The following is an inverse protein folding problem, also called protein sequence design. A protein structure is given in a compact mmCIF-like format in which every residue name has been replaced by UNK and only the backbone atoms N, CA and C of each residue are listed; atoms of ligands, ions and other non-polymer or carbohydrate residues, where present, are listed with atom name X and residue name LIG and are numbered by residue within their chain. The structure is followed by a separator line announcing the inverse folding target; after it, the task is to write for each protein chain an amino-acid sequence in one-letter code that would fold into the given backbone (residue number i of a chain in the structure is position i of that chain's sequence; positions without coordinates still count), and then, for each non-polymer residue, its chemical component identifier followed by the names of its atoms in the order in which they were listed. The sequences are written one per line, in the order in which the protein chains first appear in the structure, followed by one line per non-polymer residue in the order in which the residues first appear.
data_IF_091590874472
#
_entry.id   IF_091590874472
#
_cell.length_a   1.000
_cell.length_b   1.000
_cell.length_c   1.000
_cell.angle_alpha   90.00
_cell.angle_beta   90.00
_cell.angle_gamma   90.00
#
_symmetry.space_group_name_H-M   'P 1'
#
loop_
_entity.id
_entity.type
_entity.pdbx_description
1 polymer ?
#
# COMPACT_ATOMS: atom_id res chain seq x y z
N UNK A 1 9.07 -20.01 -6.73
CA UNK A 1 8.37 -18.61 -7.33
C UNK A 1 8.89 -17.41 -7.91
N UNK A 2 8.71 -17.27 -9.20
CA UNK A 2 9.63 -16.60 -9.76
C UNK A 2 9.81 -15.24 -9.21
N UNK A 3 10.05 -14.30 -9.29
CA UNK A 3 10.35 -12.50 -8.42
C UNK A 3 9.13 -11.69 -8.59
N UNK A 4 8.28 -11.99 -9.84
CA UNK A 4 7.43 -11.17 -9.86
C UNK A 4 5.84 -12.38 -9.21
N UNK A 5 6.33 -13.50 -8.66
CA UNK A 5 5.10 -13.53 -7.74
C UNK A 5 5.39 -13.38 -6.48
N UNK A 6 6.89 -13.30 -6.41
CA UNK A 6 7.36 -13.23 -4.64
C UNK A 6 7.08 -11.30 -4.57
N UNK A 7 7.14 -10.98 -5.36
CA UNK A 7 6.89 -8.99 -5.42
C UNK A 7 5.09 -8.86 -5.14
N UNK A 8 4.57 -9.47 -6.00
CA UNK A 8 2.89 -9.32 -5.98
C UNK A 8 2.81 -10.14 -4.57
N UNK A 9 3.29 -11.41 -4.19
CA UNK A 9 2.37 -11.59 -2.71
C UNK A 9 3.02 -11.00 -1.42
N UNK A 10 4.29 -10.46 -1.43
CA UNK A 10 4.80 -9.51 -0.55
C UNK A 10 3.98 -8.21 -0.16
N UNK A 11 3.48 -7.68 -1.39
CA UNK A 11 2.90 -6.39 -1.62
C UNK A 11 1.48 -6.60 -1.16
N UNK A 12 0.80 -7.56 -1.58
CA UNK A 12 -0.55 -7.92 -1.30
C UNK A 12 -0.24 -8.43 0.63
N UNK A 13 0.46 -8.95 0.76
CA UNK A 13 0.71 -9.25 2.25
C UNK A 13 0.86 -8.57 3.49
N UNK A 14 1.75 -7.65 2.60
CA UNK A 14 2.11 -5.79 3.35
C UNK A 14 0.91 -5.03 3.33
N UNK A 15 0.00 -5.13 2.22
CA UNK A 15 -1.15 -4.49 2.08
C UNK A 15 -2.26 -4.99 3.12
N UNK A 16 -2.20 -6.50 3.16
CA UNK A 16 -3.17 -6.60 4.65
C UNK A 16 -3.24 -6.06 5.97
N UNK A 17 -1.34 -5.81 5.95
CA UNK A 17 -1.28 -5.12 7.77
C UNK A 17 -1.38 -3.66 7.79
N UNK A 18 -1.39 -3.03 6.13
CA UNK A 18 -1.26 -1.64 6.25
C UNK A 18 -3.36 -1.44 6.05
N UNK A 19 -4.02 -2.41 5.52
CA UNK A 19 -5.50 -1.80 5.78
C UNK A 19 -5.63 -2.53 7.23
N UNK A 20 -5.09 -3.31 8.32
CA UNK A 20 -5.35 -3.46 9.84
C UNK A 20 -5.10 -2.01 10.50
N UNK A 21 -4.32 -1.51 10.34
CA UNK A 21 -3.46 -0.08 10.44
C UNK A 21 -5.22 0.67 10.38
N UNK A 22 -5.62 0.95 9.00
CA UNK A 22 -6.22 1.89 8.67
C UNK A 22 -7.66 1.54 8.60
N UNK A 23 -8.56 0.10 9.13
CA UNK A 23 -9.50 0.12 10.07
C UNK A 23 -9.51 0.48 11.00
N UNK A 24 -8.00 0.51 12.04
CA UNK A 24 -7.57 0.60 13.41
C UNK A 24 -7.75 2.22 13.68
N UNK A 25 -7.27 2.99 12.39
CA UNK A 25 -7.05 4.29 12.33
C UNK A 25 -8.42 5.26 12.22
N UNK A 26 -9.50 4.48 11.55
CA UNK A 26 -10.74 4.66 11.23
C UNK A 26 -11.82 4.54 12.48
N UNK A 27 -12.13 2.88 12.36
CA UNK A 27 -13.10 3.02 13.48
C UNK A 27 -12.19 2.86 14.80
N UNK A 28 -11.31 2.75 15.39
CA UNK A 28 -11.16 2.98 16.51
C UNK A 28 -10.71 3.93 17.11
N UNK A 29 -9.70 4.58 16.44
CA UNK A 29 -8.68 6.11 16.99
C UNK A 29 -9.94 7.00 16.86
N UNK A 30 -10.24 6.98 15.22
CA UNK A 30 -11.16 8.26 14.69
C UNK A 30 -10.31 9.41 14.48
N UNK A 31 -9.15 9.15 13.54
CA UNK A 31 -7.55 9.53 13.39
C UNK A 31 -8.17 9.46 11.59
N UNK A 32 -8.64 8.81 11.21
CA UNK A 32 -8.69 8.98 10.00
C UNK A 32 -10.05 8.80 9.42
N UNK A 33 -10.75 9.73 8.43
CA UNK A 33 -12.01 10.11 7.80
C UNK A 33 -12.10 9.55 6.79
N UNK A 34 -10.74 8.96 6.04
CA UNK A 34 -11.25 8.37 4.67
C UNK A 34 -10.47 6.71 4.57
N UNK A 35 -10.49 5.80 4.72
CA UNK A 35 -9.90 4.44 4.49
C UNK A 35 -9.51 4.26 2.51
N UNK A 36 -7.77 3.77 2.59
CA UNK A 36 -7.43 3.04 1.90
C UNK A 36 -8.33 2.41 0.26
N UNK A 37 -9.35 2.02 0.56
CA UNK A 37 -10.39 1.79 0.16
C UNK A 37 -11.42 2.36 -0.62
N UNK A 38 -11.55 3.79 -0.06
CA UNK A 38 -12.11 4.73 -0.25
C UNK A 38 -11.55 5.34 -1.74
N UNK A 39 -10.57 5.34 -1.38
CA UNK A 39 -9.35 6.17 -2.17
C UNK A 39 -9.89 5.35 -3.71
N UNK A 40 -9.24 4.14 -3.28
CA UNK A 40 -9.85 2.93 -4.59
C UNK A 40 -11.11 3.23 -5.95
N UNK A 41 -12.64 3.31 -4.50
CA UNK A 41 -13.78 3.33 -5.18
C UNK A 41 -13.40 4.71 -6.23
N UNK A 42 -13.19 5.70 -5.33
CA UNK A 42 -13.16 7.27 -5.65
C UNK A 42 -12.53 7.13 -7.37
N UNK A 43 -11.16 6.44 -7.23
CA UNK A 43 -10.51 6.43 -8.66
C UNK A 43 -11.63 5.32 -9.47
N UNK A 44 -12.12 4.64 -8.95
CA UNK A 44 -12.50 3.29 -9.89
C UNK A 44 -14.29 3.94 -10.20
N UNK A 45 -14.92 4.00 -9.80
CA UNK A 45 -16.40 4.73 -9.61
C UNK A 45 -16.54 6.04 -9.50
N UNK A 46 -15.63 6.90 -9.09
CA UNK A 46 -15.68 8.39 -9.00
C UNK A 46 -16.70 9.06 -7.90
N UNK A 47 -17.17 8.23 -6.48
CA UNK A 47 -17.40 8.61 -5.73
C UNK A 47 -17.35 7.33 -4.24
N UNK A 48 -17.84 7.72 -3.28
CA UNK A 48 -17.34 6.89 -2.13
C UNK A 48 -18.48 5.24 -2.56
N UNK A 49 -17.82 4.27 -2.17
CA UNK A 49 -18.37 3.03 -2.29
C UNK A 49 -20.22 2.85 -1.87
N UNK A 50 -20.82 3.05 -2.13
CA UNK A 50 -22.21 2.78 -1.95
C UNK A 50 -23.19 1.54 -1.05
N UNK A 51 -22.09 0.49 -1.26
CA UNK A 51 -22.98 -0.86 -1.14
C UNK A 51 -21.61 -1.37 -0.90
N UNK A 52 -21.88 -2.53 -0.41
CA UNK A 52 -20.73 -3.92 0.26
C UNK A 52 -20.24 -4.22 -1.39
N UNK A 53 -20.81 -4.71 -2.06
CA UNK A 53 -20.24 -5.18 -3.70
C UNK A 53 -18.85 -4.20 -4.17
N UNK A 54 -19.40 -2.82 -4.18
CA UNK A 54 -18.52 -1.30 -4.30
C UNK A 54 -17.20 -1.61 -2.91
N UNK A 55 -17.83 -1.79 -1.88
CA UNK A 55 -16.61 -1.89 -1.17
C UNK A 55 -15.56 -2.84 -1.06
N UNK A 56 -15.87 -4.26 -1.74
CA UNK A 56 -14.96 -5.41 -1.74
C UNK A 56 -14.69 -5.37 -2.78
N UNK A 57 -14.68 -4.54 -4.01
CA UNK A 57 -14.52 -4.42 -5.34
C UNK A 57 -13.00 -3.39 -4.98
N UNK A 58 -13.42 -2.36 -4.72
CA UNK A 58 -12.30 -1.38 -4.19
C UNK A 58 -11.44 -1.74 -2.93
N UNK A 59 -11.89 -2.49 -2.40
CA UNK A 59 -10.48 -3.34 -1.77
C UNK A 59 -9.78 -4.26 -2.03
N UNK A 60 -10.20 -4.95 -3.31
CA UNK A 60 -9.68 -6.02 -3.94
C UNK A 60 -8.58 -4.98 -5.39
N UNK A 61 -9.35 -3.90 -5.92
CA UNK A 61 -8.20 -3.12 -6.41
C UNK A 61 -7.32 -2.38 -5.70
N UNK A 62 -7.31 -1.72 -4.62
CA UNK A 62 -6.35 -1.58 -3.46
C UNK A 62 -5.56 -2.25 -3.36
N UNK A 63 -5.42 -3.91 -2.76
CA UNK A 63 -4.80 -4.49 -2.83
C UNK A 63 -3.53 -5.07 -3.86
N UNK A 64 -4.34 -5.39 -5.43
CA UNK A 64 -3.71 -5.10 -6.37
C UNK A 64 -2.62 -3.87 -6.47
N UNK A 65 -3.50 -2.80 -6.68
CA UNK A 65 -2.13 -1.90 -6.77
C UNK A 65 -1.01 -1.96 -5.53
N UNK A 66 -0.74 -2.42 -4.07
CA UNK A 66 0.01 -2.77 -3.46
C UNK A 66 0.46 -3.66 -3.72
N UNK A 67 0.02 -4.42 -4.34
CA UNK A 67 0.80 -5.98 -4.99
C UNK A 67 1.38 -5.68 -5.97
N UNK A 68 1.12 -4.72 -7.01
CA UNK A 68 1.98 -4.22 -8.40
C UNK A 68 2.90 -3.39 -7.98
N UNK A 69 2.76 -2.46 -6.63
CA UNK A 69 4.01 -1.97 -5.82
C UNK A 69 4.81 -2.55 -5.24
N UNK A 70 4.45 -3.68 -4.85
CA UNK A 70 5.56 -4.79 -4.25
C UNK A 70 5.90 -5.98 -5.49
N UNK A 71 5.80 -5.65 -6.65
CA UNK A 71 5.93 -6.19 -7.99
C UNK A 71 7.22 -5.36 -8.29
N UNK A 72 7.32 -3.83 -8.44
CA UNK A 72 8.07 -3.08 -8.54
C UNK A 72 9.41 -2.91 -7.94
N UNK A 73 9.13 -3.08 -6.58
CA UNK A 73 10.19 -3.07 -5.49
C UNK A 73 10.70 -4.12 -5.57
N UNK A 74 10.37 -5.27 -5.57
CA UNK A 74 11.05 -6.50 -5.96
C UNK A 74 11.92 -6.53 -7.26
N UNK A 75 11.62 -6.03 -8.17
CA UNK A 75 12.51 -5.54 -9.37
C UNK A 75 13.78 -4.47 -9.22
N UNK A 76 13.13 -3.62 -8.38
CA UNK A 76 13.86 -2.42 -8.00
C UNK A 76 15.45 -3.00 -6.56
N UNK A 77 14.99 -3.65 -5.76
CA UNK A 77 15.82 -4.13 -4.89
C UNK A 77 17.27 -4.55 -4.97
N UNK A 78 17.57 -5.24 -6.05
CA UNK A 78 18.95 -5.57 -6.71
C UNK A 78 19.92 -4.61 -7.11
N UNK A 79 19.36 -4.27 -7.82
CA UNK A 79 20.01 -2.99 -9.00
C UNK A 79 20.59 -1.63 -7.54
N UNK A 80 19.84 -1.49 -6.54
CA UNK A 80 20.16 -0.29 -5.61
C UNK A 80 20.79 -0.94 -4.02
N UNK A 81 21.31 -2.08 -4.48
CA UNK A 81 21.67 -3.00 -2.99
C UNK A 81 20.64 -3.78 -2.02
N UNK A 82 20.72 -4.83 -1.93
CA UNK A 82 20.19 -5.07 -0.47
C UNK A 82 20.21 -5.06 0.88
N UNK A 83 21.51 -4.53 0.86
CA UNK A 83 21.71 -3.93 2.42
C UNK A 83 20.38 -3.33 3.00
N UNK A 84 20.34 -3.15 4.25
CA UNK A 84 19.11 -2.31 4.60
C UNK A 84 17.72 -2.33 4.00
N UNK A 85 17.25 -3.04 3.44
CA UNK A 85 16.04 -3.76 2.87
C UNK A 85 14.83 -3.07 3.76
N UNK A 86 14.97 -3.38 4.66
CA UNK A 86 13.58 -2.75 5.99
C UNK A 86 14.09 -1.24 5.59
N UNK A 87 14.80 -0.32 5.64
CA UNK A 87 14.59 0.85 5.62
C UNK A 87 14.40 1.63 4.26
N UNK A 88 14.86 0.97 3.05
CA UNK A 88 14.73 1.10 1.70
C UNK A 88 12.93 0.48 1.68
N UNK A 89 12.61 -0.60 2.28
CA UNK A 89 11.22 -0.58 2.10
C UNK A 89 10.22 0.88 2.87
N UNK A 90 10.47 0.69 3.95
CA UNK A 90 10.10 1.78 4.68
C UNK A 90 9.82 3.33 3.71
N UNK A 91 10.88 3.60 3.35
CA UNK A 91 11.16 4.84 2.43
C UNK A 91 10.24 4.81 1.26
N UNK A 92 10.44 3.22 0.32
CA UNK A 92 9.83 3.10 -0.54
C UNK A 92 8.52 3.84 -0.43
N UNK A 93 7.67 2.55 0.58
CA UNK A 93 6.31 3.16 1.43
C UNK A 93 5.67 4.60 1.21
N UNK A 94 6.76 5.50 1.69
CA UNK A 94 5.92 6.79 2.61
C UNK A 94 6.43 7.41 0.45
N UNK A 95 7.76 7.14 -0.18
CA UNK A 95 7.29 8.19 -1.34
C UNK A 95 6.23 7.38 -2.01
N UNK A 96 5.36 6.50 -2.06
CA UNK A 96 5.05 6.31 -2.65
C UNK A 96 3.49 6.63 -2.13
N UNK A 97 3.60 6.66 -1.35
CA UNK A 97 2.24 7.45 -0.60
C UNK A 97 2.16 8.74 -0.73
N UNK A 98 3.63 9.67 -0.68
CA UNK A 98 3.63 10.79 -0.73
C UNK A 98 2.94 11.07 -2.35
N UNK A 99 3.47 9.96 -3.08
CA UNK A 99 3.11 10.71 -4.96
C UNK A 99 1.69 10.34 -5.37
N UNK A 100 1.17 9.15 -4.26
CA UNK A 100 -0.45 8.62 -4.76
C UNK A 100 -1.56 10.12 -3.86
N UNK A 101 -0.76 10.57 -3.14
CA UNK A 101 -1.54 11.31 -2.33
C UNK A 101 -1.45 12.65 -3.29
N UNK A 102 -0.50 12.93 -3.82
CA UNK A 102 -0.18 14.36 -4.15
C UNK A 102 -1.23 14.17 -5.75
N UNK A 103 -1.37 13.19 -6.24
CA UNK A 103 -2.08 13.17 -7.91
C UNK A 103 -3.30 13.57 -7.27
N UNK A 104 -4.32 13.09 -6.41
CA UNK A 104 -5.96 13.77 -6.31
C UNK A 104 -5.72 14.94 -6.21
N UNK A 105 -4.82 15.75 -5.15
CA UNK A 105 -4.74 17.08 -4.99
C UNK A 105 -4.46 17.90 -6.42
N UNK A 106 -3.24 17.65 -7.29
CA UNK A 106 -3.03 18.02 -8.19
C UNK A 106 -4.11 17.95 -9.28
N UNK A 107 -4.83 17.29 -9.53
CA UNK A 107 -6.00 16.93 -10.32
C UNK A 107 -7.18 17.11 -9.88
N UNK A 108 -7.37 17.65 -9.01
CA UNK A 108 -8.37 18.25 -8.12
C UNK A 108 -9.53 17.06 -7.87
N UNK A 109 -9.18 16.01 -7.99
CA UNK A 109 -10.33 15.10 -8.16
C UNK A 109 -11.50 15.03 -6.96
N UNK A 110 -12.62 15.26 -7.37
CA UNK A 110 -13.73 15.19 -5.88
C UNK A 110 -13.33 14.17 -4.89
N UNK A 111 -13.87 14.41 -3.46
CA UNK A 111 -13.54 14.37 -2.49
C UNK A 111 -12.21 13.37 -2.26
N UNK A 112 -11.17 13.56 -2.66
CA UNK A 112 -9.78 13.37 -2.35
C UNK A 112 -8.92 14.94 -3.02
N UNK A 113 -9.73 15.74 -3.12
CA UNK A 113 -8.38 16.98 -3.45
C UNK A 113 -8.15 17.85 -2.08
N UNK A 114 -8.80 17.48 -0.90
CA UNK A 114 -8.63 18.06 0.58
C UNK A 114 -8.37 16.94 0.98
N UNK A 115 -7.41 16.25 2.43
CA UNK A 115 -7.63 15.44 2.86
C UNK A 115 -7.25 16.29 4.44
N UNK A 116 -8.19 15.69 5.64
CA UNK A 116 -7.46 15.86 6.80
C UNK A 116 -5.99 15.45 7.39
N UNK A 117 -5.43 16.38 8.51
CA UNK A 117 -4.26 16.07 8.73
C UNK A 117 -4.11 15.03 9.54
N UNK A 118 -5.06 13.83 9.96
CA UNK A 118 -4.87 13.17 11.00
C UNK A 118 -5.28 11.76 9.20
N UNK A 119 -6.19 12.22 8.45
CA UNK A 119 -5.98 10.90 7.90
C UNK A 119 -4.91 11.27 6.33
N UNK A 120 -3.93 11.77 6.51
CA UNK A 120 -2.93 12.62 5.99
C UNK A 120 -1.53 11.57 6.52
N UNK A 121 -1.56 11.64 8.08
CA UNK A 121 -0.27 11.37 8.98
C UNK A 121 -0.80 9.98 9.21
N UNK A 122 -2.31 9.25 9.28
CA UNK A 122 -2.46 7.73 9.31
C UNK A 122 -1.93 6.87 7.86
N UNK A 123 -2.68 7.68 6.70
CA UNK A 123 -2.07 6.63 5.62
C UNK A 123 -0.37 6.96 5.27
N UNK A 124 0.25 7.83 5.81
CA UNK A 124 1.86 7.78 5.95
C UNK A 124 2.32 6.73 6.74
N UNK A 125 1.51 6.45 7.93
CA UNK A 125 1.99 5.68 9.00
C UNK A 125 2.09 3.90 8.51
N UNK A 126 0.53 4.11 7.69
CA UNK A 126 0.48 2.41 7.07
C UNK A 126 1.30 2.55 5.77
N UNK A 127 1.67 3.39 4.96
CA UNK A 127 2.27 3.76 3.66
C UNK A 127 3.85 2.71 4.36
N UNK A 128 4.17 3.36 5.44
CA UNK A 128 5.48 2.93 5.90
C UNK A 128 5.56 1.95 6.64
N UNK A 129 4.06 1.06 7.46
CA UNK A 129 3.79 -0.29 7.69
C UNK A 129 4.24 -1.22 6.69
N UNK A 130 2.85 -0.95 5.47
CA UNK A 130 3.21 -1.66 4.26
C UNK A 130 5.39 -1.97 3.76
N UNK A 131 5.40 -0.51 3.57
CA UNK A 131 6.67 -0.60 2.98
C UNK A 131 7.57 -1.49 3.49
N UNK A 132 7.63 -1.19 5.28
CA UNK A 132 8.71 -2.01 5.89
C UNK A 132 7.82 -3.67 5.67
N UNK A 133 6.61 -3.90 6.22
CA UNK A 133 6.10 -5.70 6.06
C UNK A 133 6.24 -6.06 4.86
N UNK A 134 6.23 -5.53 3.34
CA UNK A 134 6.42 -5.86 2.33
C UNK A 134 8.05 -6.05 2.00
N UNK A 135 8.79 -5.66 2.25
CA UNK A 135 10.33 -5.65 2.58
C UNK A 135 10.82 -7.01 3.11
N UNK A 136 10.19 -6.96 4.81
CA UNK A 136 10.27 -8.35 5.00
C UNK A 136 9.70 -9.47 4.53
N UNK A 137 8.83 -9.32 4.26
CA UNK A 137 8.30 -10.76 3.36
C UNK A 137 8.95 -11.00 2.18
N UNK A 138 8.92 -10.28 1.52
CA UNK A 138 9.84 -10.68 0.16
C UNK A 138 11.35 -11.06 0.53
N UNK A 139 12.39 -10.55 0.98
CA UNK A 139 13.21 -11.04 1.74
C UNK A 139 12.92 -12.51 2.23
N UNK A 140 12.31 -12.82 3.21
CA UNK A 140 11.99 -14.01 3.25
C UNK A 140 11.61 -15.21 2.57
N UNK A 141 10.65 -14.66 1.47
CA UNK A 141 10.60 -15.36 0.34
C UNK A 141 11.85 -15.65 -0.88
N UNK A 142 12.68 -14.87 -1.11
CA UNK A 142 13.80 -14.69 -1.90
C UNK A 142 14.77 -15.35 -1.05
N UNK A 143 14.73 -15.64 0.25
CA UNK A 143 15.93 -16.56 0.90
C UNK A 143 15.20 -18.03 0.51
N UNK A 144 14.29 -18.52 0.81
CA UNK A 144 13.60 -19.72 0.92
C UNK A 144 13.72 -20.06 -0.90
N UNK A 145 13.49 -19.23 -1.61
CA UNK A 145 14.00 -19.45 -2.88
C UNK A 145 15.14 -19.68 -3.86
N UNK A 146 16.12 -19.39 -2.53
CA UNK A 146 17.55 -19.80 -2.94
C UNK A 146 17.88 -21.24 -2.42
N UNK A 147 17.21 -21.21 -1.17
CA UNK A 147 17.41 -22.80 -0.10
C UNK A 147 16.85 -24.05 -1.34
N UNK A 148 16.08 -23.58 -1.82
CA UNK A 148 15.18 -25.15 -2.96
C UNK A 148 16.25 -24.59 -4.47
N UNK A 149 17.93 -24.61 -4.23
CA UNK A 149 18.69 -24.55 -5.73
C UNK A 149 19.69 -25.11 -5.18
#
# INVERSE_FOLDING_TARGET
MDRFKRGLAAGVAGGILMNIWDLTSYYILGLAKERYLDWASIFVFGDLPRNIPEAVYSQLTQLLWVGFLGIVFAYLIPFINSRDYLLKGAFFGFITGFVIYALPVAFKVPYLSRAEFGTVVSHFVGGVTWGTSMAYILHRLDTSARVEK
#
